data_IF_595450784763
#
_entry.id   IF_595450784763
#
_cell.length_a   1.000
_cell.length_b   1.000
_cell.length_c   1.000
_cell.angle_alpha   90.00
_cell.angle_beta   90.00
_cell.angle_gamma   90.00
#
_symmetry.space_group_name_H-M   'P 1'
#
loop_
_entity.id
_entity.type
_entity.pdbx_description
1 polymer ?
#
# COMPACT_ATOMS: atom_id res chain seq x y z
N UNK A 1 8.04 8.89 16.49
CA UNK A 1 9.29 8.61 15.17
C UNK A 1 8.15 7.73 14.65
N UNK A 2 7.85 7.43 13.24
CA UNK A 2 7.12 6.62 12.22
C UNK A 2 8.07 6.44 11.42
N UNK A 3 8.22 5.20 11.14
CA UNK A 3 9.20 4.80 10.10
C UNK A 3 8.05 3.88 8.79
N UNK A 4 7.99 4.61 7.59
CA UNK A 4 7.31 4.17 6.38
C UNK A 4 8.00 3.10 5.76
N UNK A 5 7.42 2.06 5.85
CA UNK A 5 8.51 1.08 4.18
C UNK A 5 7.56 0.47 3.62
N UNK A 6 7.77 0.96 2.13
CA UNK A 6 7.34 1.17 1.20
C UNK A 6 7.80 -0.16 -0.01
N UNK A 7 7.45 -1.49 -0.04
CA UNK A 7 7.90 -2.63 -0.90
C UNK A 7 7.75 -1.77 -2.54
N UNK A 8 9.12 -2.12 -3.28
CA UNK A 8 8.68 -1.56 -4.23
C UNK A 8 9.87 -2.67 -5.22
N UNK A 9 8.68 -3.40 -5.99
CA UNK A 9 9.32 -4.80 -6.89
C UNK A 9 9.32 -4.14 -8.87
N UNK A 10 9.80 -4.93 -9.60
CA UNK A 10 9.36 -4.96 -10.92
C UNK A 10 8.18 -5.40 -11.11
N UNK A 11 7.47 -4.11 -12.45
CA UNK A 11 6.11 -4.57 -12.58
C UNK A 11 4.79 -4.15 -11.59
N UNK A 12 5.26 -3.39 -10.49
CA UNK A 12 4.51 -3.01 -9.43
C UNK A 12 3.71 -1.46 -10.34
N UNK A 13 2.20 -1.94 -9.19
CA UNK A 13 1.61 -0.67 -10.37
C UNK A 13 2.15 1.16 -9.41
N UNK A 14 2.43 1.64 -9.99
CA UNK A 14 3.03 3.03 -9.61
C UNK A 14 2.11 3.61 -8.65
N UNK A 15 1.16 4.04 -9.29
CA UNK A 15 0.30 5.16 -8.13
C UNK A 15 -0.16 4.42 -6.76
N UNK A 16 0.34 2.91 -6.57
CA UNK A 16 -0.23 2.06 -5.52
C UNK A 16 0.87 2.17 -4.56
N UNK A 17 2.39 2.49 -5.23
CA UNK A 17 3.50 3.22 -4.44
C UNK A 17 3.20 4.85 -3.81
N UNK A 18 3.25 5.41 -5.35
CA UNK A 18 3.51 7.20 -4.86
C UNK A 18 2.31 7.26 -4.00
N UNK A 19 1.15 7.01 -4.25
CA UNK A 19 -0.06 7.48 -3.47
C UNK A 19 -0.07 7.49 -2.20
N UNK A 20 0.15 6.51 -1.71
CA UNK A 20 0.64 6.19 -0.31
C UNK A 20 2.05 6.88 0.20
N UNK A 21 3.05 7.04 -0.30
CA UNK A 21 4.16 7.67 -0.18
C UNK A 21 4.10 9.36 -0.21
N UNK A 22 3.25 9.89 -0.93
CA UNK A 22 3.01 11.53 -1.07
C UNK A 22 1.74 11.58 0.21
N UNK A 23 1.41 10.65 1.09
CA UNK A 23 0.81 10.93 2.07
C UNK A 23 1.42 10.89 2.88
N UNK A 24 2.91 9.99 3.26
CA UNK A 24 3.44 9.54 4.43
C UNK A 24 4.44 10.82 4.60
N UNK A 25 4.65 10.93 3.51
CA UNK A 25 6.22 12.25 3.46
C UNK A 25 5.50 13.42 3.44
N UNK A 26 4.21 13.54 3.00
CA UNK A 26 3.53 15.21 3.31
C UNK A 26 3.33 14.51 4.82
N UNK A 27 2.66 13.84 5.63
CA UNK A 27 2.53 13.81 6.76
C UNK A 27 3.90 14.23 8.04
N UNK A 28 4.92 13.34 7.43
CA UNK A 28 6.44 13.54 7.48
C UNK A 28 7.14 15.14 7.98
N UNK A 29 6.85 15.83 6.76
CA UNK A 29 7.16 17.36 6.62
C UNK A 29 6.04 17.80 7.64
N UNK A 30 4.99 18.05 7.77
CA UNK A 30 4.21 18.75 8.56
C UNK A 30 4.42 18.17 10.32
N UNK A 31 5.20 17.18 10.37
CA UNK A 31 5.73 16.61 11.92
C UNK A 31 7.00 17.14 11.84
N UNK A 32 7.42 18.25 11.26
CA UNK A 32 9.08 17.93 11.15
C UNK A 32 10.20 17.05 11.36
N UNK A 33 10.08 16.30 9.99
CA UNK A 33 10.81 15.50 9.20
C UNK A 33 11.19 14.29 10.78
N UNK A 34 10.13 14.34 11.73
CA UNK A 34 10.63 13.23 12.90
C UNK A 34 10.15 12.09 12.66
N UNK A 35 8.94 11.66 11.47
CA UNK A 35 8.78 10.24 10.68
C UNK A 35 9.62 9.96 9.42
N UNK A 36 9.44 9.07 8.76
CA UNK A 36 10.05 9.27 7.69
C UNK A 36 9.73 7.78 6.76
N UNK A 37 9.49 7.94 5.60
CA UNK A 37 8.93 7.12 4.51
C UNK A 37 10.27 6.42 3.71
N UNK A 38 10.66 5.17 3.82
CA UNK A 38 11.95 4.75 2.23
C UNK A 38 11.06 3.59 1.47
N UNK A 39 11.39 3.64 0.53
CA UNK A 39 11.66 2.19 -0.59
C UNK A 39 12.55 1.10 -0.67
N UNK A 40 11.67 0.25 -0.27
CA UNK A 40 12.38 -1.06 0.15
C UNK A 40 12.38 -2.16 -1.01
N UNK A 41 13.62 -2.49 -1.34
CA UNK A 41 13.71 -3.20 -3.08
C UNK A 41 14.38 -4.38 -2.36
N UNK A 42 13.78 -5.97 -3.33
CA UNK A 42 15.16 -6.95 -3.07
C UNK A 42 16.27 -6.44 -3.48
N UNK A 43 16.79 -5.95 -4.47
CA UNK A 43 17.99 -5.84 -4.96
C UNK A 43 18.45 -4.08 -5.09
N UNK A 44 19.39 -3.73 -5.05
CA UNK A 44 20.06 -2.58 -5.46
C UNK A 44 19.72 -1.72 -6.64
N UNK A 45 19.47 -0.47 -6.73
CA UNK A 45 19.32 -0.71 -8.31
C UNK A 45 18.16 -0.01 -9.41
N UNK A 46 18.13 0.63 -10.16
CA UNK A 46 16.57 0.99 -10.53
C UNK A 46 15.82 -0.23 -10.33
N UNK A 47 14.03 -0.05 -9.66
CA UNK A 47 13.40 -0.63 -10.22
C UNK A 47 12.15 -0.32 -10.92
N UNK A 48 11.87 -1.06 -12.23
CA UNK A 48 10.84 -0.26 -13.45
C UNK A 48 9.66 -0.81 -12.71
N UNK A 49 8.82 -0.04 -12.79
CA UNK A 49 6.99 -0.47 -12.66
C UNK A 49 6.23 -0.51 -13.78
N UNK A 50 5.00 -1.39 -13.88
CA UNK A 50 4.56 -1.76 -14.86
C UNK A 50 4.35 -1.18 -16.03
N UNK A 51 4.00 0.28 -16.03
CA UNK A 51 3.68 1.45 -16.96
C UNK A 51 5.24 2.01 -17.30
N UNK A 52 6.50 1.83 -16.70
CA UNK A 52 7.86 1.99 -17.41
C UNK A 52 8.09 2.95 -16.27
N UNK A 53 7.58 3.49 -15.14
CA UNK A 53 7.92 4.70 -14.30
C UNK A 53 9.37 4.23 -13.45
N UNK A 54 10.42 4.54 -13.31
CA UNK A 54 11.66 3.98 -12.43
C UNK A 54 11.97 4.91 -11.09
N UNK A 55 12.02 3.51 -10.35
CA UNK A 55 12.59 4.50 -8.79
C UNK A 55 13.67 3.82 -8.30
N UNK A 56 14.55 4.53 -7.49
CA UNK A 56 15.61 4.06 -6.79
C UNK A 56 15.28 3.60 -5.32
N UNK A 57 15.72 1.95 -4.91
CA UNK A 57 15.13 2.05 -3.46
C UNK A 57 16.23 2.69 -2.74
N UNK A 58 15.31 3.11 -1.14
CA UNK A 58 16.63 3.58 -0.18
C UNK A 58 17.27 2.65 0.51
N UNK A 59 16.31 1.18 0.49
CA UNK A 59 16.91 -0.40 1.11
C UNK A 59 16.52 -1.12 0.21
N UNK A 60 17.81 -2.22 0.61
CA UNK A 60 16.94 -3.78 0.26
C UNK A 60 16.58 -4.20 1.85
N UNK A 61 16.12 -5.33 1.10
CA UNK A 61 15.33 -5.86 2.26
C UNK A 61 16.10 -6.69 3.53
N UNK A 62 17.50 -6.62 3.20
CA UNK A 62 18.65 -6.37 4.59
C UNK A 62 18.46 -5.40 4.77
N UNK A 63 18.89 -4.51 4.78
CA UNK A 63 19.33 -3.51 5.00
C UNK A 63 18.87 -2.35 5.48
N UNK A 64 17.33 -2.31 5.41
CA UNK A 64 16.50 -1.30 6.17
C UNK A 64 15.96 -1.62 7.57
N UNK A 65 16.31 -0.20 8.05
CA UNK A 65 15.78 0.13 9.53
C UNK A 65 14.44 -0.60 10.13
N UNK A 66 13.96 -0.67 10.64
CA UNK A 66 12.87 -1.76 11.90
C UNK A 66 11.62 -0.54 11.56
N UNK A 67 10.54 -1.29 10.69
CA UNK A 67 9.62 -0.51 10.29
C UNK A 67 8.78 -0.37 10.84
N UNK A 68 7.84 0.99 11.37
CA UNK A 68 6.50 0.81 12.43
C UNK A 68 5.16 0.32 11.04
N UNK A 69 5.54 0.55 10.14
CA UNK A 69 4.33 0.52 8.97
C UNK A 69 4.85 -0.13 7.40
N UNK A 70 4.51 -1.15 7.19
CA UNK A 70 5.13 -1.95 6.16
C UNK A 70 3.80 -1.64 5.32
N UNK A 71 4.19 -1.15 4.12
CA UNK A 71 3.17 -1.03 2.45
C UNK A 71 3.31 -2.15 1.81
N UNK A 72 2.75 -2.30 1.16
CA UNK A 72 2.55 -3.64 -0.07
C UNK A 72 1.75 -3.24 -1.38
N UNK A 73 2.31 -2.82 -2.66
CA UNK A 73 1.79 -1.91 -3.64
C UNK A 73 1.18 -3.89 -4.76
N UNK A 74 0.06 -3.19 -5.29
CA UNK A 74 -0.16 -4.32 -6.23
C UNK A 74 0.35 -4.19 -7.75
N UNK A 75 -0.24 -4.36 -8.67
CA UNK A 75 0.52 -4.45 -10.01
C UNK A 75 0.14 -5.87 -10.58
N UNK A 76 1.00 -6.38 -11.75
CA UNK A 76 1.27 -7.37 -12.28
C UNK A 76 2.07 -8.32 -11.79
N UNK A 77 3.46 -7.47 -11.11
CA UNK A 77 4.54 -8.21 -10.75
C UNK A 77 4.20 -8.63 -9.40
N UNK A 78 2.80 -8.47 -8.70
CA UNK A 78 2.38 -9.05 -7.59
C UNK A 78 1.64 -10.22 -7.52
N UNK A 79 0.76 -10.38 -8.82
CA UNK A 79 -0.30 -11.20 -9.00
C UNK A 79 1.05 -12.54 -9.40
N UNK A 80 1.71 -12.45 -10.40
CA UNK A 80 2.42 -13.08 -11.50
C UNK A 80 3.86 -13.39 -10.87
N UNK A 81 4.57 -12.51 -10.46
CA UNK A 81 6.21 -12.88 -9.97
C UNK A 81 6.21 -13.21 -8.83
N UNK A 82 5.80 -12.13 -8.10
CA UNK A 82 6.56 -12.05 -6.10
C UNK A 82 5.29 -12.63 -5.54
N UNK A 83 4.33 -13.28 -5.72
CA UNK A 83 3.26 -14.33 -5.32
C UNK A 83 4.39 -15.48 -5.00
N UNK A 84 5.08 -16.02 -5.82
CA UNK A 84 5.98 -17.06 -5.51
C UNK A 84 6.88 -17.01 -5.56
N UNK A 85 7.48 -15.55 -5.01
CA UNK A 85 9.06 -15.57 -4.39
C UNK A 85 9.37 -15.62 -2.78
N UNK A 86 9.98 -16.39 -2.18
CA UNK A 86 10.04 -16.92 -1.19
C UNK A 86 10.63 -16.35 -0.03
N UNK A 87 11.36 -15.18 -1.19
CA UNK A 87 12.84 -13.71 -0.78
C UNK A 87 11.19 -12.50 -0.13
N UNK A 88 10.46 -12.50 -1.18
CA UNK A 88 9.73 -11.02 -0.49
C UNK A 88 8.43 -11.72 0.05
N UNK A 89 8.23 -12.74 0.13
CA UNK A 89 7.06 -13.18 1.19
C UNK A 89 7.15 -13.44 1.75
N UNK A 90 8.82 -14.14 2.85
CA UNK A 90 9.02 -14.30 3.71
C UNK A 90 9.40 -13.09 4.58
N UNK A 91 9.97 -12.29 4.07
CA UNK A 91 10.72 -10.62 4.30
C UNK A 91 8.57 -9.74 5.02
N UNK A 92 8.01 -10.19 3.90
CA UNK A 92 6.60 -9.29 4.45
C UNK A 92 6.13 -10.05 5.38
N UNK A 93 6.54 -11.44 5.89
CA UNK A 93 5.81 -12.21 7.15
C UNK A 93 6.64 -11.65 8.04
N UNK A 94 8.09 -11.62 8.05
CA UNK A 94 9.06 -11.43 9.28
C UNK A 94 8.98 -9.97 9.45
N UNK A 95 8.90 -9.12 8.52
CA UNK A 95 8.49 -7.91 8.81
C UNK A 95 7.34 -7.28 9.53
N UNK A 96 6.31 -8.22 8.88
CA UNK A 96 5.24 -7.83 9.54
C UNK A 96 4.48 -8.15 11.05
N UNK A 97 5.68 -8.98 11.36
CA UNK A 97 5.49 -9.87 13.13
C UNK A 97 5.87 -8.34 13.85
N UNK A 98 6.78 -7.61 13.35
CA UNK A 98 7.58 -6.15 14.48
C UNK A 98 6.69 -5.24 14.06
N UNK A 99 6.04 -4.62 12.76
CA UNK A 99 5.29 -3.75 12.66
C UNK A 99 3.98 -3.25 13.09
N UNK A 100 3.89 -1.83 13.57
CA UNK A 100 2.55 -1.90 14.25
C UNK A 100 1.50 -1.78 13.31
N UNK A 101 1.54 -1.83 12.08
CA UNK A 101 0.78 -1.97 10.46
C UNK A 101 1.15 -1.93 9.99
N UNK A 102 0.32 -3.39 8.92
CA UNK A 102 0.03 -3.73 7.28
C UNK A 102 -0.40 -3.19 6.90
N UNK A 103 -0.02 -2.25 5.99
CA UNK A 103 -0.87 -2.09 4.76
C UNK A 103 -0.59 -2.46 3.31
N UNK A 104 -1.66 -2.71 2.56
CA UNK A 104 -1.24 -2.87 1.04
C UNK A 104 -2.68 -2.63 0.25
N UNK A 105 -2.32 -1.98 -0.76
CA UNK A 105 -3.07 -1.31 -2.06
C UNK A 105 -3.12 -2.56 -3.55
N UNK A 106 -4.34 -2.34 -3.74
CA UNK A 106 -4.93 -2.92 -4.71
C UNK A 106 -4.57 -4.59 -4.80
N UNK A 107 -3.87 -5.22 -6.03
CA UNK A 107 -3.53 -6.45 -5.65
C UNK A 107 -2.34 -6.80 -4.86
N UNK A 108 -1.86 -6.31 -3.73
CA UNK A 108 -0.66 -6.13 -2.69
C UNK A 108 -1.30 -7.36 -1.95
N UNK A 109 -2.82 -8.00 -1.79
CA UNK A 109 -3.17 -8.65 -1.08
C UNK A 109 -3.08 -9.58 -1.29
N UNK A 110 -2.71 -10.00 -2.63
CA UNK A 110 -2.35 -11.74 -2.89
C UNK A 110 -1.18 -11.63 -2.22
N UNK A 111 0.08 -10.62 -2.05
CA UNK A 111 1.39 -11.19 -1.76
C UNK A 111 1.39 -10.88 -0.14
N UNK A 112 0.52 -10.33 1.04
CA UNK A 112 -0.22 -10.49 1.95
C UNK A 112 -0.81 -12.12 2.33
N UNK A 113 -1.48 -12.64 1.43
CA UNK A 113 -2.05 -13.67 1.57
C UNK A 113 -0.99 -14.69 1.39
N UNK A 114 0.05 -15.04 0.21
CA UNK A 114 1.25 -15.84 0.20
C UNK A 114 2.08 -15.50 1.26
N UNK A 115 2.30 -14.26 2.10
CA UNK A 115 2.89 -14.28 3.03
C UNK A 115 2.29 -14.64 4.52
N UNK A 116 0.74 -14.91 4.67
CA UNK A 116 0.41 -15.84 5.77
C UNK A 116 -0.24 -15.11 6.45
N UNK A 117 -0.29 -13.73 5.96
CA UNK A 117 -1.34 -12.31 6.54
C UNK A 117 -2.64 -12.18 7.27
N UNK A 118 -3.23 -13.04 5.72
CA UNK A 118 -4.91 -12.81 5.37
C UNK A 118 -5.68 -13.91 6.13
N UNK A 119 -5.31 -15.22 6.52
CA UNK A 119 -5.84 -16.30 7.22
C UNK A 119 -6.97 -15.59 7.78
N UNK A 120 -8.23 -15.96 8.15
CA UNK A 120 -9.00 -15.65 9.15
C UNK A 120 -9.72 -14.15 9.20
N UNK A 121 -8.83 -13.41 8.10
CA UNK A 121 -8.98 -11.76 7.95
C UNK A 121 -9.95 -11.58 6.65
N UNK A 122 -10.58 -9.83 6.93
CA UNK A 122 -10.98 -9.49 6.23
C UNK A 122 -10.24 -8.88 5.22
N UNK A 123 -10.36 -8.75 4.16
CA UNK A 123 -9.89 -7.66 3.17
C UNK A 123 -10.23 -7.04 1.97
N UNK A 124 -9.43 -5.96 1.30
CA UNK A 124 -10.27 -5.29 0.07
C UNK A 124 -8.83 -5.87 -0.72
N UNK A 125 -9.19 -5.83 -2.17
CA UNK A 125 -8.21 -6.23 -3.34
C UNK A 125 -8.85 -4.98 -4.32
N UNK A 126 -8.16 -5.52 -5.76
CA UNK A 126 -8.57 -4.71 -6.71
C UNK A 126 -9.70 -5.48 -7.62
N UNK A 127 -11.28 -4.84 -7.73
CA UNK A 127 -12.55 -4.70 -8.02
C UNK A 127 -12.08 -6.19 -9.14
N UNK A 128 -11.41 -6.55 -10.20
CA UNK A 128 -11.11 -7.34 -10.71
C UNK A 128 -10.89 -8.46 -10.45
N UNK A 129 -10.25 -8.38 -9.13
CA UNK A 129 -9.18 -9.98 -8.60
C UNK A 129 -9.86 -10.47 -7.35
N UNK A 130 -11.28 -9.60 -6.70
CA UNK A 130 -12.06 -10.05 -5.71
C UNK A 130 -12.24 -11.33 -5.52
N UNK A 131 -12.99 -12.08 -6.39
CA UNK A 131 -12.78 -13.32 -6.82
C UNK A 131 -11.87 -14.16 -7.01
N UNK A 132 -10.88 -14.00 -7.52
CA UNK A 132 -9.52 -14.50 -7.57
C UNK A 132 -8.96 -14.62 -5.98
N UNK A 133 -8.93 -13.83 -5.26
CA UNK A 133 -8.68 -13.47 -3.95
C UNK A 133 -8.82 -14.73 -3.21
N UNK A 134 -10.52 -14.43 -3.00
CA UNK A 134 -11.31 -15.37 -2.39
C UNK A 134 -11.25 -16.46 -2.24
N UNK A 135 -11.24 -17.17 -3.66
CA UNK A 135 -10.67 -18.47 -4.35
C UNK A 135 -9.53 -19.42 -3.66
N UNK A 136 -8.79 -18.52 -3.19
CA UNK A 136 -7.10 -18.71 -2.40
C UNK A 136 -7.46 -19.08 -0.87
N UNK A 137 -8.78 -18.96 -0.50
CA UNK A 137 -8.91 -20.13 0.66
C UNK A 137 -8.77 -18.98 1.58
N UNK A 138 -9.31 -19.18 3.01
CA UNK A 138 -9.29 -18.53 4.34
C UNK A 138 -8.77 -16.88 4.74
N UNK A 139 -9.83 -16.58 3.79
CA UNK A 139 -10.13 -14.73 3.91
C UNK A 139 -10.67 -14.77 3.48
N UNK A 140 -11.76 -13.73 4.21
CA UNK A 140 -12.82 -12.75 3.59
C UNK A 140 -12.53 -11.89 2.76
N UNK A 141 -13.01 -11.42 1.59
CA UNK A 141 -13.01 -10.25 0.63
C UNK A 141 -14.18 -9.15 0.56
N UNK A 142 -14.02 -8.34 1.33
CA UNK A 142 -15.32 -7.47 1.54
C UNK A 142 -15.11 -6.78 0.40
N UNK A 143 -16.16 -6.72 -0.69
CA UNK A 143 -16.50 -6.37 -2.08
C UNK A 143 -17.15 -4.98 -1.63
N UNK A 144 -17.09 -4.09 -2.85
CA UNK A 144 -16.52 -2.34 -3.21
C UNK A 144 -16.42 -1.78 -1.71
N UNK A 145 -15.78 -1.97 -1.23
CA UNK A 145 -15.13 -1.55 0.30
C UNK A 145 -14.00 -0.80 -0.07
N UNK A 146 -13.81 0.28 -0.33
CA UNK A 146 -12.82 1.04 -1.03
C UNK A 146 -11.50 0.70 -0.09
N UNK A 147 -11.31 0.49 1.28
CA UNK A 147 -10.79 0.19 2.22
C UNK A 147 -11.12 -0.48 2.98
N UNK A 148 -10.44 -1.40 3.95
CA UNK A 148 -10.66 -3.10 5.14
C UNK A 148 -9.68 -2.73 6.06
N UNK A 149 -10.12 -2.48 7.19
CA UNK A 149 -9.61 -2.51 8.52
C UNK A 149 -9.96 -3.70 8.89
N UNK A 150 -9.05 -4.75 9.52
CA UNK A 150 -9.19 -5.75 10.34
C UNK A 150 -8.14 -5.63 11.48
N UNK A 151 -8.15 -5.57 12.66
CA UNK A 151 -6.96 -5.25 13.79
C UNK A 151 -6.07 -4.56 13.12
N UNK A 152 -4.74 -4.56 12.93
CA UNK A 152 -3.51 -3.92 12.22
C UNK A 152 -3.34 -3.97 10.58
N UNK A 153 -4.21 -4.48 10.30
CA UNK A 153 -4.33 -5.11 8.54
C UNK A 153 -5.17 -4.12 8.10
N UNK A 154 -4.58 -3.28 7.29
CA UNK A 154 -5.24 -2.30 6.45
C UNK A 154 -5.16 -2.41 4.87
N UNK A 155 -6.02 -3.25 3.86
CA UNK A 155 -5.92 -3.00 2.52
C UNK A 155 -7.03 -2.27 2.38
N UNK A 156 -6.77 -2.33 0.60
CA UNK A 156 -7.37 -1.21 0.22
C UNK A 156 -7.37 -1.75 -1.41
N UNK A 157 -8.76 -1.09 -2.06
CA UNK A 157 -8.71 -1.04 -3.84
C UNK A 157 -7.62 -0.87 -4.21
N UNK A 158 -7.97 -0.36 -5.57
CA UNK A 158 -6.74 -0.12 -6.40
C UNK A 158 -7.43 0.91 -7.29
N UNK A 159 -6.80 1.86 -7.88
CA UNK A 159 -5.58 2.59 -7.75
C UNK A 159 -5.02 3.19 -6.68
N UNK A 160 -6.24 4.74 -7.12
CA UNK A 160 -6.08 5.42 -5.97
C UNK A 160 -6.65 5.58 -4.85
N UNK A 161 -6.96 4.52 -4.46
CA UNK A 161 -7.48 4.29 -3.10
C UNK A 161 -6.43 4.07 -2.27
N UNK A 162 -5.24 4.05 -2.50
CA UNK A 162 -3.93 3.58 -1.79
C UNK A 162 -3.63 5.28 -0.74
N UNK A 163 -3.88 6.30 -2.15
CA UNK A 163 -4.06 7.39 -1.06
C UNK A 163 -5.16 7.57 0.36
N UNK A 164 -6.54 7.31 -0.03
CA UNK A 164 -7.17 7.40 0.98
C UNK A 164 -6.97 6.59 1.85
N UNK A 165 -6.46 5.43 1.87
CA UNK A 165 -5.94 4.44 3.08
C UNK A 165 -4.97 4.48 3.63
N UNK A 166 -3.82 5.70 3.24
CA UNK A 166 -3.19 6.02 4.01
C UNK A 166 -3.11 7.15 4.52
N UNK A 167 -4.00 8.00 4.20
CA UNK A 167 -4.36 9.06 4.71
C UNK A 167 -5.66 8.89 5.90
N UNK A 168 -6.24 7.84 5.76
CA UNK A 168 -6.57 7.19 7.15
C UNK A 168 -5.85 6.56 8.15
N UNK A 169 -4.73 5.53 8.05
CA UNK A 169 -3.89 5.12 8.87
C UNK A 169 -3.21 6.22 9.30
N UNK A 170 -2.43 7.50 8.70
CA UNK A 170 -2.41 8.78 8.73
C UNK A 170 -2.89 9.29 10.79
N UNK A 171 -4.51 9.28 9.97
CA UNK A 171 -5.31 9.67 10.79
C UNK A 171 -5.45 8.80 11.89
N UNK A 172 -4.93 7.30 12.28
CA UNK A 172 -4.48 6.24 13.17
C UNK A 172 -3.67 6.45 13.97
N UNK A 173 -3.10 6.75 13.32
CA UNK A 173 -1.29 7.42 14.25
C UNK A 173 -1.02 8.34 14.86
N UNK A 174 -1.69 9.48 14.02
CA UNK A 174 -1.15 10.90 14.35
C UNK A 174 -2.24 12.07 14.83
N UNK A 175 -3.59 11.41 14.57
CA UNK A 175 -4.90 12.00 14.97
C UNK A 175 -5.51 12.45 13.67
N UNK A 176 -6.79 12.63 13.72
CA UNK A 176 -7.89 13.01 13.06
C UNK A 176 -7.40 14.25 12.31
N UNK A 177 -7.04 15.52 12.98
CA UNK A 177 -6.89 16.95 12.51
C UNK A 177 -5.53 16.86 11.88
N UNK A 178 -4.53 15.93 11.90
CA UNK A 178 -3.38 16.07 11.29
C UNK A 178 -3.20 15.30 10.48
N UNK A 179 -4.37 14.02 9.88
CA UNK A 179 -5.01 14.10 9.00
C UNK A 179 -5.69 14.40 7.74
N UNK A 180 -6.44 15.46 8.54
CA UNK A 180 -6.89 16.44 7.65
C UNK A 180 -5.81 17.75 7.19
N UNK A 181 -4.81 18.28 8.13
CA UNK A 181 -3.61 18.94 7.72
C UNK A 181 -2.97 18.55 6.37
N UNK A 182 -2.67 17.30 6.84
CA UNK A 182 -2.04 16.54 5.96
C UNK A 182 -2.89 16.49 4.26
N UNK A 183 -3.95 16.27 4.49
CA UNK A 183 -5.07 16.16 2.82
C UNK A 183 -5.29 17.77 2.17
N UNK A 184 -5.20 18.73 3.42
CA UNK A 184 -5.25 19.96 3.09
C UNK A 184 -3.68 20.41 2.31
N UNK A 185 -2.77 19.91 2.59
CA UNK A 185 -0.97 20.48 1.89
C UNK A 185 -1.19 19.73 1.15
N UNK A 186 -1.84 18.46 0.48
CA UNK A 186 -1.67 18.33 -0.41
C UNK A 186 -2.93 18.64 -1.44
N UNK A 187 -3.40 19.52 -1.16
CA UNK A 187 -4.90 19.26 -2.36
C UNK A 187 -5.43 18.08 -2.15
N UNK A 188 -6.09 17.08 -1.89
CA UNK A 188 -6.85 16.04 -1.93
C UNK A 188 -7.74 16.16 -2.21
N UNK A 189 -8.10 17.05 -2.92
CA UNK A 189 -10.14 17.15 -3.06
C UNK A 189 -10.69 16.90 -4.32
N UNK A 190 -10.36 15.36 -4.38
CA UNK A 190 -10.37 15.02 -5.80
C UNK A 190 -11.96 14.95 -7.01
N UNK A 191 -11.90 15.39 -7.72
CA UNK A 191 -13.58 16.11 -8.66
C UNK A 191 -13.04 15.23 -9.88
N UNK A 192 -13.59 14.02 -10.19
CA UNK A 192 -13.31 13.18 -11.03
C UNK A 192 -14.36 13.59 -12.00
N UNK A 193 -13.96 14.21 -13.58
CA UNK A 193 -14.68 14.40 -14.74
C UNK A 193 -15.75 13.83 -15.04
N UNK A 194 -15.93 12.60 -15.55
CA UNK A 194 -16.59 11.64 -16.10
C UNK A 194 -18.05 10.95 -15.00
N UNK A 195 -18.01 11.69 -13.78
CA UNK A 195 -19.04 11.49 -13.26
C UNK A 195 -20.13 12.73 -13.21
N UNK A 196 -19.74 13.36 -13.78
CA UNK A 196 -20.75 14.61 -15.03
C UNK A 196 -21.61 14.26 -15.66
N UNK A 197 -22.74 14.30 -15.40
CA UNK A 197 -24.25 13.93 -16.48
C UNK A 197 -23.52 15.18 -17.36
N UNK A 198 -22.87 14.86 -18.50
CA UNK A 198 -23.26 15.01 -20.10
C UNK A 198 -24.24 14.74 -20.36
N UNK A 199 -24.84 15.80 -21.55
CA UNK A 199 -26.14 15.22 -22.08
C UNK A 199 -25.07 14.51 -23.54
N UNK A 200 -25.90 13.84 -23.69
CA UNK A 200 -25.40 12.89 -25.02
C UNK A 200 -25.44 13.69 -26.12
N UNK A 201 -24.33 13.72 -26.89
CA UNK A 201 -24.01 13.88 -28.04
C UNK A 201 -24.73 13.76 -29.46
#
# INVERSE_FOLDING_TARGET
MTVYGLLVFDDAEDLDVVGPWQVFTTSARLRGDIDRAVLVAERPGPVRFAKGLRVLPDHTLDDHPPLDVVTVPGGVGARTVQVDNPVVTGWIAKTAERASWVHSVCTGAFLLHAAGLTRGRRVATHWQHEERLEELGDITVVRDARYVVDGNLLTSQGVSAGIDSALWLVGRLHGRDHARAVRRAMQYEPAPPYMADEPAA
#
